data_IF_934252320655
#
_entry.id   IF_934252320655
#
_cell.length_a   1.000
_cell.length_b   1.000
_cell.length_c   1.000
_cell.angle_alpha   90.00
_cell.angle_beta   90.00
_cell.angle_gamma   90.00
#
_symmetry.space_group_name_H-M   'P 1'
#
loop_
_entity.id
_entity.type
_entity.pdbx_description
1 polymer ?
#
# COMPACT_ATOMS: atom_id res chain seq x y z
N UNK A 1 7.67 23.68 29.64
CA UNK A 1 7.01 22.33 29.34
C UNK A 1 8.05 22.08 28.20
N UNK A 2 8.87 21.92 27.88
CA UNK A 2 10.05 21.02 26.75
C UNK A 2 9.36 19.82 26.05
N UNK A 3 8.82 20.79 24.95
CA UNK A 3 8.57 19.11 24.00
C UNK A 3 9.54 18.65 23.43
N UNK A 4 9.83 17.44 24.52
CA UNK A 4 11.01 16.15 23.95
C UNK A 4 10.73 15.78 22.39
N UNK A 5 11.70 16.35 21.85
CA UNK A 5 11.57 15.85 20.09
C UNK A 5 11.68 14.45 20.07
N UNK A 6 10.53 13.98 19.39
CA UNK A 6 10.06 12.23 19.74
C UNK A 6 11.10 11.98 18.91
N UNK A 7 11.89 11.23 19.12
CA UNK A 7 12.96 10.47 18.22
C UNK A 7 12.43 9.17 17.20
N UNK A 8 11.90 9.92 16.20
CA UNK A 8 10.75 8.96 15.69
C UNK A 8 11.48 7.49 14.52
N UNK A 9 12.12 6.46 15.55
CA UNK A 9 12.61 4.80 14.76
C UNK A 9 11.54 5.02 13.68
N UNK A 10 12.03 4.46 12.21
CA UNK A 10 11.32 3.80 11.37
C UNK A 10 12.41 2.37 10.62
N UNK A 11 11.70 1.16 10.88
CA UNK A 11 11.84 0.59 10.15
C UNK A 11 10.99 0.45 8.83
N UNK A 12 12.23 0.14 7.61
CA UNK A 12 12.15 0.01 6.18
C UNK A 12 11.77 -1.08 6.30
N UNK A 13 11.17 -1.97 5.27
CA UNK A 13 11.40 -2.91 4.46
C UNK A 13 11.14 -2.99 3.32
N UNK A 14 12.51 -3.32 2.26
CA UNK A 14 12.24 -3.09 0.93
C UNK A 14 13.10 -4.00 0.19
N UNK A 15 12.43 -5.19 -0.96
CA UNK A 15 13.63 -6.07 -0.90
C UNK A 15 14.21 -5.49 -2.26
N UNK A 16 14.41 -4.66 -2.71
CA UNK A 16 15.63 -3.96 -3.65
C UNK A 16 16.11 -2.85 -3.40
N UNK A 17 17.19 -3.24 -2.54
CA UNK A 17 18.22 -1.51 -2.30
C UNK A 17 19.42 -2.15 -3.26
N UNK A 18 19.37 -1.09 -4.17
CA UNK A 18 20.87 -0.67 -4.52
C UNK A 18 21.68 -0.13 -3.90
N UNK A 19 21.41 0.18 -2.50
CA UNK A 19 23.04 0.61 -2.11
C UNK A 19 22.76 -0.04 -0.46
N UNK A 20 23.92 -0.70 0.09
CA UNK A 20 24.39 -1.57 1.26
C UNK A 20 23.24 -0.31 2.71
N UNK A 21 22.47 -0.92 2.91
CA UNK A 21 21.57 -0.61 4.69
C UNK A 21 21.87 0.88 5.04
N UNK A 22 21.50 2.08 4.46
CA UNK A 22 21.42 3.71 5.11
C UNK A 22 21.36 3.20 7.36
N UNK A 23 21.60 2.69 7.75
CA UNK A 23 21.00 2.69 9.24
C UNK A 23 21.64 3.92 9.71
N UNK A 24 20.53 4.83 10.86
CA UNK A 24 21.00 6.02 11.29
C UNK A 24 20.27 5.57 12.28
N UNK A 25 20.33 6.62 13.21
CA UNK A 25 19.75 6.25 14.74
C UNK A 25 18.13 6.45 14.93
N UNK A 26 17.52 6.88 13.49
CA UNK A 26 16.62 6.97 13.62
C UNK A 26 15.75 6.21 12.09
N UNK A 27 16.43 5.41 11.85
CA UNK A 27 16.23 4.47 10.11
C UNK A 27 17.01 3.50 9.81
N UNK A 28 15.81 2.34 10.22
CA UNK A 28 16.40 0.87 9.51
C UNK A 28 15.90 0.57 8.58
N UNK A 29 16.81 0.39 7.55
CA UNK A 29 16.37 -0.45 6.38
C UNK A 29 17.28 -1.54 6.30
N UNK A 30 15.52 -2.67 5.90
CA UNK A 30 15.88 -4.44 5.89
C UNK A 30 15.81 -4.80 4.73
N UNK A 31 16.24 -5.45 4.14
CA UNK A 31 15.96 -6.45 2.43
C UNK A 31 15.22 -7.50 2.28
N UNK A 32 15.11 -8.19 3.67
CA UNK A 32 14.41 -9.44 4.06
C UNK A 32 12.99 -9.49 4.79
N UNK A 33 11.68 -10.04 4.23
CA UNK A 33 10.94 -10.19 5.58
C UNK A 33 11.39 -10.54 6.75
N UNK A 34 12.17 -11.93 6.72
CA UNK A 34 12.73 -12.57 8.61
C UNK A 34 13.52 -11.45 8.76
N UNK A 35 14.61 -10.46 8.35
CA UNK A 35 14.90 -9.21 8.71
C UNK A 35 14.00 -8.14 9.31
N UNK A 36 13.20 -8.24 8.62
CA UNK A 36 11.84 -7.21 9.55
C UNK A 36 11.33 -7.27 10.28
N UNK A 37 10.82 -8.93 10.23
CA UNK A 37 10.47 -9.69 11.68
C UNK A 37 11.21 -9.20 12.94
N UNK A 38 12.83 -9.85 12.52
CA UNK A 38 13.41 -10.24 13.84
C UNK A 38 14.19 -8.67 14.31
N UNK A 39 14.16 -7.57 13.26
CA UNK A 39 14.13 -5.76 13.44
C UNK A 39 12.87 -5.71 14.29
N UNK A 40 11.72 -5.59 14.07
CA UNK A 40 10.63 -5.24 14.45
C UNK A 40 10.31 -6.01 16.13
N UNK A 41 10.85 -6.75 16.03
CA UNK A 41 10.73 -8.13 17.18
C UNK A 41 11.56 -7.23 18.61
N UNK A 42 13.23 -6.97 18.01
CA UNK A 42 14.10 -6.88 18.65
C UNK A 42 14.64 -5.24 19.34
N UNK A 43 14.11 -4.36 17.88
CA UNK A 43 13.71 -3.16 18.34
C UNK A 43 12.14 -2.19 18.77
N UNK A 44 12.44 -1.18 19.31
CA UNK A 44 11.67 -0.14 19.33
C UNK A 44 11.47 0.88 18.16
N UNK A 45 10.40 0.81 17.24
CA UNK A 45 10.09 1.57 16.37
C UNK A 45 8.25 2.04 16.56
N UNK A 46 8.12 3.54 15.93
CA UNK A 46 6.95 4.20 15.98
C UNK A 46 6.72 4.16 14.65
N UNK A 47 7.30 3.51 13.97
CA UNK A 47 6.80 3.16 12.42
C UNK A 47 7.47 1.86 11.56
N UNK A 48 6.27 0.74 10.87
CA UNK A 48 6.98 -0.11 10.02
C UNK A 48 6.47 0.47 8.76
N UNK A 49 7.19 0.99 8.11
CA UNK A 49 6.79 0.68 6.37
C UNK A 49 7.69 -0.29 5.35
N UNK A 50 6.67 -0.59 4.41
CA UNK A 50 6.41 -1.94 3.85
C UNK A 50 6.32 -1.20 2.13
N UNK A 51 7.46 -2.02 1.34
CA UNK A 51 7.59 -1.33 0.12
C UNK A 51 7.14 -2.33 -0.92
N UNK A 52 6.05 -1.69 -1.53
CA UNK A 52 5.92 -2.73 -2.61
C UNK A 52 6.11 -3.19 -3.95
N UNK A 53 7.41 -2.79 -3.70
CA UNK A 53 8.45 -3.05 -5.27
C UNK A 53 8.11 -4.62 -5.93
N UNK A 54 7.43 -4.89 -5.60
CA UNK A 54 6.59 -6.81 -5.74
C UNK A 54 6.60 -6.73 -7.34
N UNK A 55 7.23 -7.47 -8.47
CA UNK A 55 6.90 -8.09 -9.87
C UNK A 55 6.15 -9.19 -9.90
N UNK A 56 5.53 -9.71 -9.20
CA UNK A 56 4.89 -10.66 -9.20
C UNK A 56 3.68 -10.87 -8.07
N UNK A 57 2.25 -11.36 -8.51
CA UNK A 57 1.14 -11.31 -7.58
C UNK A 57 1.52 -12.09 -6.35
N UNK A 58 2.15 -13.30 -6.44
CA UNK A 58 2.80 -13.72 -5.35
C UNK A 58 3.93 -13.44 -4.35
N UNK A 59 4.47 -12.65 -5.16
CA UNK A 59 5.60 -11.52 -4.01
C UNK A 59 5.07 -10.61 -3.26
N UNK A 60 3.80 -10.11 -4.21
CA UNK A 60 2.78 -9.13 -3.36
C UNK A 60 1.80 -9.90 -2.36
N UNK A 61 1.77 -11.02 -2.45
CA UNK A 61 0.37 -11.57 -1.67
C UNK A 61 1.87 -12.19 -0.39
N UNK A 62 3.03 -12.50 -0.72
CA UNK A 62 3.81 -12.67 0.54
C UNK A 62 4.23 -11.11 1.50
N UNK A 63 4.00 -10.00 0.55
CA UNK A 63 4.25 -8.65 1.35
C UNK A 63 2.51 -8.52 2.14
N UNK A 64 1.47 -9.22 1.84
CA UNK A 64 0.41 -8.85 2.35
C UNK A 64 0.75 -10.04 3.87
N UNK A 65 0.97 -11.29 4.11
CA UNK A 65 1.13 -12.01 4.48
C UNK A 65 2.05 -11.60 5.93
N UNK A 66 2.99 -11.19 5.41
CA UNK A 66 4.38 -10.05 6.20
C UNK A 66 3.92 -9.16 7.27
N UNK A 67 2.83 -8.25 6.43
CA UNK A 67 1.96 -7.50 7.29
C UNK A 67 0.96 -8.35 8.45
N UNK A 68 0.51 -9.61 7.83
CA UNK A 68 -0.45 -10.17 8.72
C UNK A 68 0.07 -10.14 9.93
N UNK A 69 1.37 -10.78 9.72
CA UNK A 69 2.61 -11.29 10.71
C UNK A 69 2.94 -10.47 11.50
N UNK A 70 3.11 -9.56 11.71
CA UNK A 70 3.52 -8.10 11.89
C UNK A 70 2.37 -7.74 12.95
N UNK A 71 1.10 -7.68 12.28
CA UNK A 71 -0.30 -7.59 13.27
C UNK A 71 -0.60 -8.51 13.97
N UNK A 72 0.09 -9.67 14.18
CA UNK A 72 -0.11 -10.85 15.10
C UNK A 72 0.69 -10.91 16.22
N UNK A 73 1.90 -9.91 16.40
CA UNK A 73 2.64 -10.76 17.30
C UNK A 73 2.74 -9.38 18.58
N UNK A 74 2.35 -9.83 19.40
CA UNK A 74 2.30 -8.80 20.52
C UNK A 74 2.91 -7.57 20.34
N UNK A 75 4.43 -8.11 20.00
CA UNK A 75 5.58 -6.79 20.42
C UNK A 75 5.37 -5.84 18.98
N UNK A 76 4.96 -5.90 18.04
CA UNK A 76 4.70 -5.59 16.70
C UNK A 76 3.83 -4.86 16.54
N UNK A 77 2.29 -5.62 16.74
CA UNK A 77 0.35 -5.18 16.66
C UNK A 77 0.27 -3.56 16.87
N UNK A 78 0.72 -2.97 18.34
CA UNK A 78 1.02 -1.67 18.23
C UNK A 78 1.75 -0.61 17.43
N UNK A 79 2.40 -1.30 16.88
CA UNK A 79 3.23 -0.58 15.64
C UNK A 79 2.86 -0.49 14.62
N UNK A 80 2.10 0.99 14.06
CA UNK A 80 1.49 2.30 12.78
C UNK A 80 2.57 0.72 11.87
N UNK A 81 1.54 0.30 10.55
CA UNK A 81 2.09 0.14 9.42
C UNK A 81 1.96 0.76 7.96
N UNK A 82 2.92 1.32 7.45
CA UNK A 82 2.86 2.09 6.41
C UNK A 82 2.83 1.37 5.23
N UNK A 83 2.23 1.10 3.77
CA UNK A 83 2.69 0.60 2.68
C UNK A 83 3.15 1.34 1.65
N UNK A 84 4.42 1.58 0.95
CA UNK A 84 3.88 2.38 -0.32
C UNK A 84 3.81 1.37 -0.93
N UNK A 85 2.64 2.26 -2.21
CA UNK A 85 2.58 1.17 -2.84
C UNK A 85 1.93 2.31 -4.58
N UNK A 86 2.53 1.34 -5.66
CA UNK A 86 3.13 1.91 -6.70
C UNK A 86 1.60 2.45 -7.62
N UNK A 87 0.39 2.37 -7.05
CA UNK A 87 -1.33 2.27 -7.35
C UNK A 87 -2.08 2.14 -6.57
N UNK A 88 -3.42 3.03 -6.85
CA UNK A 88 -4.54 3.08 -5.81
C UNK A 88 -5.40 1.92 -6.13
N UNK A 89 -4.62 0.50 -5.78
CA UNK A 89 -5.13 -0.83 -6.43
C UNK A 89 -5.91 -0.96 -5.21
N UNK A 90 -7.19 -1.18 -5.38
CA UNK A 90 -8.97 -1.00 -4.40
C UNK A 90 -8.72 -3.07 -3.48
N UNK A 91 -8.49 -3.52 -4.06
CA UNK A 91 -8.60 -5.01 -3.47
C UNK A 91 -7.41 -5.17 -3.21
N UNK A 92 -6.10 -4.54 -2.97
CA UNK A 92 -4.96 -4.52 -2.46
C UNK A 92 -5.01 -3.96 -1.40
N UNK A 93 -5.63 -2.56 -0.94
CA UNK A 93 -5.93 -1.60 -0.01
C UNK A 93 -6.75 -2.56 1.09
N UNK A 94 -8.07 -3.03 0.46
CA UNK A 94 -8.48 -3.84 1.41
C UNK A 94 -8.22 -5.06 2.16
N UNK A 95 -7.35 -5.96 1.38
CA UNK A 95 -7.09 -6.58 1.91
C UNK A 95 -5.64 -6.11 3.41
N UNK A 96 -5.19 -4.94 2.59
CA UNK A 96 -3.99 -4.92 3.40
C UNK A 96 -4.85 -4.11 5.00
N UNK A 97 -6.14 -3.25 4.81
CA UNK A 97 -6.77 -3.00 5.96
C UNK A 97 -7.21 -4.25 6.39
N UNK A 98 -7.63 -5.04 5.91
CA UNK A 98 -8.34 -6.66 6.64
C UNK A 98 -6.97 -6.95 7.43
N UNK A 99 -5.92 -6.87 7.00
CA UNK A 99 -5.03 -7.34 7.75
C UNK A 99 -4.31 -6.28 9.36
N UNK A 100 -5.03 -5.12 9.37
CA UNK A 100 -4.72 -4.18 9.98
C UNK A 100 -3.70 -2.89 9.88
N UNK A 101 -3.31 -2.92 8.63
CA UNK A 101 -2.30 -2.10 8.19
C UNK A 101 -3.24 -0.66 7.85
N UNK A 102 -2.71 0.40 8.74
CA UNK A 102 -3.41 1.75 8.70
C UNK A 102 -3.48 2.71 8.12
N UNK A 103 -1.69 2.61 7.18
CA UNK A 103 -1.83 3.49 6.37
C UNK A 103 -1.33 3.14 4.79
N UNK A 104 -1.80 4.06 3.81
CA UNK A 104 -0.99 3.65 2.60
C UNK A 104 -0.73 4.90 1.38
N UNK A 105 1.04 4.84 1.12
CA UNK A 105 0.96 6.00 0.31
C UNK A 105 1.43 5.41 -1.06
N UNK A 106 1.21 6.64 -1.57
CA UNK A 106 1.62 6.01 -3.67
C UNK A 106 2.55 6.75 -3.98
N UNK A 107 3.44 5.97 -4.48
CA UNK A 107 5.02 6.68 -5.35
C UNK A 107 4.64 5.89 -6.76
N UNK A 108 5.63 6.75 -7.22
CA UNK A 108 5.82 6.57 -9.26
C UNK A 108 7.11 6.06 -9.53
N UNK A 109 7.08 4.68 -9.58
CA UNK A 109 7.95 4.10 -9.97
C UNK A 109 8.61 4.61 -11.58
N UNK A 110 8.37 5.01 -11.68
CA UNK A 110 9.02 6.15 -12.92
C UNK A 110 9.96 7.58 -12.32
N UNK A 111 9.61 7.82 -11.58
CA UNK A 111 9.68 9.21 -10.74
C UNK A 111 10.91 8.80 -9.55
N UNK A 112 10.58 8.11 -8.68
CA UNK A 112 11.45 7.84 -7.95
C UNK A 112 12.54 6.81 -7.84
N UNK A 113 13.99 7.67 -8.10
CA UNK A 113 15.09 7.02 -7.25
C UNK A 113 15.42 7.01 -6.11
N UNK A 114 14.61 5.91 -5.70
CA UNK A 114 14.13 5.70 -3.96
C UNK A 114 15.18 5.94 -3.04
N UNK A 115 16.91 5.73 -3.90
CA UNK A 115 17.59 5.61 -2.93
C UNK A 115 17.91 7.09 -3.10
N UNK A 116 17.26 8.36 -3.70
CA UNK A 116 17.83 9.55 -3.11
C UNK A 116 16.81 10.33 -1.87
N UNK A 117 15.49 9.73 -2.10
CA UNK A 117 14.20 10.47 -1.58
C UNK A 117 13.75 9.61 -0.53
N UNK A 118 15.00 9.77 0.70
CA UNK A 118 14.53 8.52 1.66
C UNK A 118 13.64 9.39 2.85
N UNK A 119 14.17 11.04 2.87
CA UNK A 119 13.01 11.99 3.00
C UNK A 119 11.51 11.81 3.17
N UNK A 120 10.73 11.18 1.65
CA UNK A 120 9.63 10.71 1.71
C UNK A 120 9.36 9.64 2.57
N UNK A 121 10.08 8.60 2.84
CA UNK A 121 10.12 7.14 3.64
C UNK A 121 10.19 7.67 5.32
N UNK A 122 10.48 9.03 5.63
CA UNK A 122 10.51 9.40 6.72
C UNK A 122 9.60 9.74 7.13
N UNK A 123 8.87 10.69 6.35
CA UNK A 123 7.46 11.46 6.84
C UNK A 123 6.66 10.75 7.32
N UNK A 124 5.90 11.12 9.02
CA UNK A 124 5.00 10.73 9.15
C UNK A 124 3.90 10.55 8.96
N UNK A 125 2.96 8.98 8.23
CA UNK A 125 1.88 9.59 7.81
C UNK A 125 0.89 10.37 8.28
N UNK A 126 -0.01 11.31 7.65
CA UNK A 126 -1.01 12.44 8.08
C UNK A 126 -2.30 11.57 7.77
N UNK A 127 -3.23 12.55 8.00
CA UNK A 127 -4.76 11.44 7.91
C UNK A 127 -5.17 11.11 6.52
N UNK A 128 -4.90 11.86 5.75
CA UNK A 128 -4.74 11.21 4.03
C UNK A 128 -3.96 10.38 4.05
N UNK A 129 -2.87 9.54 4.63
CA UNK A 129 -3.21 8.47 4.23
C UNK A 129 -3.26 6.95 4.94
N UNK A 130 -4.78 7.75 5.20
CA UNK A 130 -5.08 6.64 6.15
C UNK A 130 -6.27 5.42 5.27
N UNK A 131 -6.05 3.84 5.05
CA UNK A 131 -6.20 3.40 3.97
C UNK A 131 -8.07 3.50 3.92
N UNK A 132 -8.75 3.58 4.68
CA UNK A 132 -9.88 4.18 5.06
C UNK A 132 -10.58 5.07 4.06
N UNK A 133 -9.56 6.33 4.81
CA UNK A 133 -9.94 7.53 3.65
C UNK A 133 -9.85 7.31 2.17
N UNK A 134 -8.44 6.39 1.62
CA UNK A 134 -7.84 6.32 1.01
C UNK A 134 -9.34 5.51 0.13
N UNK A 135 -9.26 4.59 0.37
CA UNK A 135 -10.83 3.53 0.10
C UNK A 135 -11.90 4.28 -0.55
N UNK A 136 -12.48 5.16 0.72
CA UNK A 136 -12.95 5.99 0.18
C UNK A 136 -13.37 7.28 -0.98
N UNK A 137 -11.89 7.23 -1.62
CA UNK A 137 -11.60 7.79 -2.38
C UNK A 137 -11.61 7.17 -3.83
N UNK A 138 -11.79 5.84 -4.03
CA UNK A 138 -11.86 4.70 -4.89
C UNK A 138 -13.22 4.31 -5.01
N UNK A 139 -13.55 4.19 -6.33
CA UNK A 139 -14.85 3.63 -7.00
C UNK A 139 -14.64 1.71 -6.34
N UNK A 140 -16.03 2.01 -5.91
CA UNK A 140 -16.47 0.39 -5.45
C UNK A 140 -16.36 -0.64 -5.91
N UNK A 141 -17.15 -0.51 -7.84
CA UNK A 141 -16.82 -1.14 -8.70
C UNK A 141 -15.84 -1.24 -9.56
N UNK A 142 -14.40 -1.03 -9.29
CA UNK A 142 -13.29 -1.26 -10.08
C UNK A 142 -13.02 -2.78 -9.85
N UNK A 143 -12.55 -3.50 -10.30
CA UNK A 143 -12.08 -4.86 -10.04
C UNK A 143 -11.02 -4.97 -10.70
N UNK A 144 -9.93 -6.35 -10.31
CA UNK A 144 -8.73 -6.58 -10.40
C UNK A 144 -8.77 -8.10 -11.55
N UNK A 145 -8.73 -8.77 -12.42
CA UNK A 145 -8.64 -10.23 -12.73
C UNK A 145 -7.15 -10.28 -12.94
N UNK A 146 -6.21 -10.97 -12.05
CA UNK A 146 -5.13 -11.73 -12.86
C UNK A 146 -5.12 -12.23 -14.56
N UNK A 147 -4.19 -11.91 -15.42
CA UNK A 147 -4.15 -12.84 -16.47
C UNK A 147 -2.94 -13.50 -16.64
N UNK A 148 -1.70 -12.47 -15.81
CA UNK A 148 -0.74 -13.55 -15.92
C UNK A 148 0.31 -13.55 -14.36
N UNK A 149 1.19 -13.70 -13.80
CA UNK A 149 2.11 -13.58 -12.75
C UNK A 149 2.02 -12.21 -12.54
N UNK A 150 2.02 -11.32 -13.34
CA UNK A 150 2.79 -9.82 -13.11
C UNK A 150 1.62 -9.23 -13.84
N UNK A 151 0.74 -9.53 -14.33
CA UNK A 151 -0.38 -8.95 -15.21
C UNK A 151 -2.01 -8.87 -14.63
N UNK A 152 -2.73 -7.68 -14.11
CA UNK A 152 -4.15 -7.75 -13.83
C UNK A 152 -4.52 -7.15 -15.50
N UNK A 153 -5.68 -7.48 -15.41
CA UNK A 153 -7.00 -6.64 -16.09
C UNK A 153 -7.81 -5.83 -14.79
N UNK A 154 -7.99 -4.22 -15.46
CA UNK A 154 -8.78 -3.52 -14.86
C UNK A 154 -10.14 -3.81 -15.44
N UNK A 155 -11.23 -3.95 -14.77
CA UNK A 155 -12.47 -3.40 -15.10
C UNK A 155 -13.59 -2.68 -14.14
N UNK A 156 -14.43 -2.23 -14.89
CA UNK A 156 -15.87 -1.50 -13.79
C UNK A 156 -16.83 -2.45 -13.93
N UNK A 157 -17.16 -3.15 -12.75
CA UNK A 157 -18.81 -3.52 -12.68
C UNK A 157 -19.88 -2.56 -12.68
N UNK A 158 -19.55 -1.61 -12.48
CA UNK A 158 -20.66 -0.68 -12.71
C UNK A 158 -21.70 -0.86 -13.68
N UNK A 159 -21.33 -1.33 -14.85
CA UNK A 159 -21.58 -1.71 -16.30
C UNK A 159 -21.10 -3.06 -16.54
N UNK A 160 -21.78 -3.68 -16.16
CA UNK A 160 -21.88 -5.23 -16.24
C UNK A 160 -21.03 -6.04 -16.66
N UNK A 161 -19.76 -5.95 -16.03
CA UNK A 161 -18.34 -6.11 -15.81
C UNK A 161 -17.50 -6.03 -17.07
N UNK A 162 -17.81 -4.65 -18.55
CA UNK A 162 -17.51 -4.37 -19.36
C UNK A 162 -16.43 -3.62 -18.96
N UNK A 163 -15.31 -3.68 -20.06
CA UNK A 163 -14.17 -3.13 -20.01
C UNK A 163 -14.40 -2.01 -21.24
N UNK A 164 -15.24 -0.81 -20.68
CA UNK A 164 -15.68 0.33 -21.76
C UNK A 164 -14.80 0.67 -21.79
N UNK A 165 -13.64 1.54 -20.96
CA UNK A 165 -12.90 2.33 -20.82
C UNK A 165 -11.22 1.21 -20.35
N UNK A 166 -10.14 1.64 -21.81
CA UNK A 166 -9.17 1.07 -21.30
C UNK A 166 -8.07 1.62 -20.32
N UNK A 167 -7.37 0.77 -19.40
CA UNK A 167 -6.68 0.89 -18.40
C UNK A 167 -6.42 1.77 -17.68
N UNK A 168 -5.72 3.12 -18.66
CA UNK A 168 -5.31 4.45 -18.01
C UNK A 168 -6.46 5.48 -17.89
N UNK A 169 -8.05 5.17 -18.60
CA UNK A 169 -8.97 5.80 -18.58
C UNK A 169 -9.70 4.93 -17.10
N UNK A 170 -9.62 3.65 -17.10
CA UNK A 170 -10.30 3.38 -15.87
C UNK A 170 -9.73 4.17 -14.37
N UNK A 171 -8.41 3.68 -14.30
CA UNK A 171 -7.00 4.61 -13.40
C UNK A 171 -7.62 6.02 -12.86
N UNK A 172 -7.72 6.59 -14.35
CA UNK A 172 -8.48 8.03 -14.47
C UNK A 172 -9.06 8.69 -13.17
N UNK A 173 -10.51 8.32 -13.56
CA UNK A 173 -11.54 7.85 -13.44
C UNK A 173 -12.54 6.97 -12.04
N UNK A 174 -11.43 6.12 -11.85
CA UNK A 174 -12.28 5.01 -10.96
C UNK A 174 -10.92 5.10 -9.55
N UNK A 175 -9.93 5.19 -9.81
CA UNK A 175 -8.89 5.10 -8.96
C UNK A 175 -8.85 6.51 -8.02
N UNK A 176 -9.72 7.76 -8.48
CA UNK A 176 -9.78 8.89 -8.23
C UNK A 176 -11.31 9.39 -7.48
N UNK A 177 -11.59 10.14 -6.51
CA UNK A 177 -13.14 10.53 -6.21
C UNK A 177 -13.83 11.09 -7.51
N UNK A 178 -13.48 11.63 -8.46
CA UNK A 178 -14.32 11.89 -9.67
C UNK A 178 -15.03 10.47 -10.49
N UNK A 179 -15.35 9.29 -9.35
CA UNK A 179 -15.72 8.39 -9.70
C UNK A 179 -17.59 8.96 -9.10
N UNK A 180 -17.20 9.71 -8.09
CA UNK A 180 -18.63 10.19 -7.75
C UNK A 180 -19.72 10.90 -8.65
N UNK A 181 -18.96 11.46 -9.27
CA UNK A 181 -19.74 12.27 -11.13
C UNK A 181 -20.35 11.05 -11.93
N UNK A 182 -19.15 9.62 -11.81
CA UNK A 182 -19.92 8.72 -13.06
C UNK A 182 -21.19 8.52 -12.97
N UNK A 183 -21.38 8.09 -14.15
CA UNK A 183 -22.88 8.19 -14.39
C UNK A 183 -23.50 6.40 -13.94
N UNK A 184 -22.24 5.28 -14.06
CA UNK A 184 -22.53 4.20 -13.68
C UNK A 184 -22.24 3.91 -12.24
N UNK A 185 -21.62 5.12 -11.33
CA UNK A 185 -21.80 4.45 -10.49
C UNK A 185 -23.00 5.12 -9.50
N UNK A 186 -23.55 6.24 -10.22
CA UNK A 186 -24.19 6.42 -9.37
C UNK A 186 -25.77 5.57 -10.15
N UNK A 187 -26.00 4.97 -11.15
CA UNK A 187 -27.15 4.00 -11.36
C UNK A 187 -26.49 2.67 -12.03
N UNK A 188 -25.43 1.82 -11.13
CA UNK A 188 -24.48 0.60 -11.45
C UNK A 188 -25.70 -0.26 -12.45
N UNK A 189 -25.76 -0.83 -13.59
CA UNK A 189 -25.96 -2.30 -14.27
C UNK A 189 -25.06 -3.01 -13.86
N UNK A 190 -25.53 -3.85 -12.68
CA UNK A 190 -24.54 -5.18 -12.78
C UNK A 190 -25.15 -6.39 -13.13
N UNK A 191 -23.99 -7.12 -13.47
CA UNK A 191 -24.14 -8.48 -14.23
C UNK A 191 -24.89 -9.18 -12.89
N UNK A 192 -26.00 -9.89 -12.87
CA UNK A 192 -26.65 -10.61 -12.34
C UNK A 192 -25.70 -12.12 -11.78
N UNK A 193 -25.06 -12.03 -11.61
CA UNK A 193 -23.65 -12.88 -11.19
C UNK A 193 -24.14 -13.07 -9.49
N UNK A 194 -24.78 -13.92 -9.26
CA UNK A 194 -25.13 -14.20 -7.41
C UNK A 194 -23.89 -15.33 -7.83
#
# INVERSE_FOLDING_TARGET
>A
MKADAKRNRILIYRAYVNSPGVSSDKLTVVASPLSCLNAANEGYYDLIAIVFDHKSLRERDALIELCSILKRSRHTAPIPILSFLPSRHRELLESLRDKGVEYARFYDLKSINLDSNMEYFTMPPDEECGIDKILSGICPYIHYSPIRPRQVILFCGAYRDRLVLGTPRLRRYCEVANYKKCRYFKNPRLSGRL
#
